data_IF_775318680057
#
_entry.id   IF_775318680057
#
_cell.length_a   1.000
_cell.length_b   1.000
_cell.length_c   1.000
_cell.angle_alpha   90.00
_cell.angle_beta   90.00
_cell.angle_gamma   90.00
#
_symmetry.space_group_name_H-M   'P 1'
#
loop_
_entity.id
_entity.type
_entity.pdbx_description
1 polymer ?
#
# COMPACT_ATOMS: atom_id res chain seq x y z
N UNK A 1 9.26 -26.38 -3.43
CA UNK A 1 10.40 -26.62 -2.54
C UNK A 1 11.21 -25.86 -2.03
N UNK A 2 12.03 -25.45 -1.07
CA UNK A 2 12.79 -24.33 -0.44
C UNK A 2 14.12 -24.44 -1.56
N UNK A 3 14.36 -23.26 -1.70
CA UNK A 3 15.26 -22.81 -2.35
C UNK A 3 16.86 -23.51 -2.21
N UNK A 4 17.22 -24.25 -2.98
CA UNK A 4 18.23 -25.32 -2.64
C UNK A 4 19.26 -24.36 -2.00
N UNK A 5 19.85 -23.28 -2.10
CA UNK A 5 20.89 -22.37 -1.38
C UNK A 5 20.30 -22.03 -0.22
N UNK A 6 19.64 -21.74 0.64
CA UNK A 6 18.51 -21.98 1.84
C UNK A 6 18.69 -23.05 2.47
N UNK A 7 18.36 -24.31 1.86
CA UNK A 7 19.48 -25.94 2.72
C UNK A 7 20.35 -25.80 2.69
N UNK A 8 21.52 -25.45 2.17
CA UNK A 8 22.78 -25.35 2.27
C UNK A 8 23.68 -24.47 3.10
N UNK A 9 22.51 -23.41 3.29
CA UNK A 9 23.50 -22.52 4.13
C UNK A 9 22.51 -22.30 5.39
N UNK A 10 21.74 -23.20 5.72
CA UNK A 10 21.09 -23.31 7.15
C UNK A 10 21.41 -24.39 7.96
N UNK A 11 22.41 -24.31 9.00
CA UNK A 11 22.65 -25.54 10.09
C UNK A 11 21.82 -26.30 10.21
N UNK A 12 21.87 -27.55 10.05
CA UNK A 12 20.58 -28.71 10.86
C UNK A 12 19.77 -28.57 12.36
N UNK A 13 20.55 -27.27 12.81
CA UNK A 13 20.24 -27.35 14.42
C UNK A 13 19.49 -25.84 14.32
N UNK A 14 18.98 -24.91 13.34
CA UNK A 14 18.32 -24.17 12.98
C UNK A 14 16.76 -24.48 12.94
N UNK A 15 16.29 -24.39 14.17
CA UNK A 15 14.92 -24.25 14.08
C UNK A 15 13.99 -23.42 12.59
N UNK A 16 13.32 -23.79 11.91
CA UNK A 16 12.44 -23.47 10.55
C UNK A 16 10.83 -23.10 10.91
N UNK A 17 10.74 -21.98 10.56
CA UNK A 17 9.49 -21.84 10.30
C UNK A 17 8.24 -21.33 9.30
N UNK A 18 7.98 -21.89 8.58
CA UNK A 18 7.07 -21.41 7.06
C UNK A 18 5.76 -20.59 8.08
N UNK A 19 5.53 -19.44 7.63
CA UNK A 19 4.10 -18.92 7.56
C UNK A 19 3.95 -18.27 6.41
N UNK A 20 2.62 -17.73 6.52
CA UNK A 20 1.76 -17.58 5.09
C UNK A 20 0.18 -16.52 5.32
N UNK A 21 -0.07 -15.71 4.53
CA UNK A 21 -1.57 -15.65 4.61
C UNK A 21 -2.05 -16.34 2.94
N UNK A 22 -3.38 -16.72 3.65
CA UNK A 22 -4.09 -17.41 3.15
C UNK A 22 -4.72 -16.59 1.68
N UNK A 23 -5.46 -15.42 2.02
CA UNK A 23 -5.66 -14.28 1.19
C UNK A 23 -4.16 -14.04 -0.21
N UNK A 24 -3.02 -14.50 -0.26
CA UNK A 24 -2.14 -14.09 -1.14
C UNK A 24 -2.20 -15.88 -2.19
N UNK A 25 -3.04 -16.19 -1.97
CA UNK A 25 -2.81 -17.57 -3.45
C UNK A 25 -1.98 -19.03 -1.80
N UNK A 26 -1.84 -20.58 -3.20
CA UNK A 26 -1.73 -21.44 -2.62
C UNK A 26 -0.34 -21.13 -1.95
N UNK A 27 0.61 -21.73 -1.12
CA UNK A 27 1.33 -21.32 -0.26
C UNK A 27 2.41 -22.42 -1.42
N UNK A 28 3.85 -22.02 -1.61
CA UNK A 28 5.05 -22.86 -2.69
C UNK A 28 5.45 -24.34 -1.00
N UNK A 29 5.59 -23.87 -0.18
CA UNK A 29 5.82 -24.59 0.96
C UNK A 29 4.64 -25.11 2.32
N UNK A 30 4.33 -25.88 2.77
CA UNK A 30 3.85 -26.47 3.98
C UNK A 30 4.36 -24.96 4.66
N UNK A 31 3.00 -24.37 5.34
CA UNK A 31 2.79 -23.73 6.48
C UNK A 31 3.18 -23.91 7.96
N UNK A 32 4.15 -23.38 8.77
CA UNK A 32 3.74 -23.66 10.02
C UNK A 32 2.42 -23.17 10.35
N UNK A 33 2.63 -21.65 10.61
CA UNK A 33 1.52 -20.73 10.72
C UNK A 33 0.83 -19.95 9.59
N UNK A 34 -0.46 -20.43 9.74
CA UNK A 34 -1.63 -19.24 8.59
C UNK A 34 -2.47 -18.15 8.94
N UNK A 35 -2.46 -17.73 8.34
CA UNK A 35 -3.21 -16.26 8.50
C UNK A 35 -4.79 -15.90 7.63
N UNK A 36 -5.62 -16.26 8.48
CA UNK A 36 -7.11 -16.26 7.88
C UNK A 36 -7.84 -15.84 8.06
N UNK A 37 -9.18 -15.31 7.36
CA UNK A 37 -10.12 -14.64 8.24
C UNK A 37 -10.03 -13.34 8.05
N UNK A 38 -9.03 -12.44 7.08
CA UNK A 38 -8.79 -10.91 7.40
C UNK A 38 -10.14 -10.09 7.12
N UNK A 39 -10.27 -9.53 7.99
CA UNK A 39 -10.75 -8.38 8.16
C UNK A 39 -10.46 -6.95 7.76
N UNK A 40 -10.94 -5.96 7.26
CA UNK A 40 -10.24 -4.36 6.77
C UNK A 40 -11.38 -3.37 7.73
N UNK A 41 -10.78 -2.57 8.38
CA UNK A 41 -11.52 -1.59 8.65
C UNK A 41 -10.72 0.04 8.61
N UNK A 42 -11.30 0.93 8.66
CA UNK A 42 -10.46 2.49 8.85
C UNK A 42 -9.26 2.67 10.24
N UNK A 43 -9.88 1.39 10.77
CA UNK A 43 -9.13 1.22 12.65
C UNK A 43 -7.89 0.46 12.37
N UNK A 44 -7.53 -0.31 11.39
CA UNK A 44 -6.73 -1.23 11.08
C UNK A 44 -7.07 -2.46 10.42
N UNK A 45 -6.35 -3.64 10.56
CA UNK A 45 -6.63 -4.80 10.27
C UNK A 45 -6.93 -5.96 10.98
N UNK A 46 -7.61 -6.42 10.95
CA UNK A 46 -7.86 -8.04 12.11
C UNK A 46 -7.76 -8.98 11.66
N UNK A 47 -7.37 -10.29 11.43
CA UNK A 47 -7.25 -11.50 11.12
C UNK A 47 -6.99 -12.85 12.24
N UNK A 48 -7.50 -13.86 12.02
CA UNK A 48 -7.37 -15.74 12.51
C UNK A 48 -5.72 -15.70 12.44
N UNK A 49 -5.03 -16.07 13.37
CA UNK A 49 -3.70 -16.58 13.56
C UNK A 49 -4.22 -18.40 13.71
N UNK A 50 -3.41 -19.17 12.95
CA UNK A 50 -3.48 -20.30 12.91
C UNK A 50 -2.64 -21.18 13.16
N UNK A 51 -2.22 -22.03 14.37
CA UNK A 51 -0.77 -22.64 14.17
C UNK A 51 -0.85 -24.12 14.08
N UNK A 52 -0.33 -24.59 12.68
CA UNK A 52 -0.51 -25.69 12.46
C UNK A 52 -0.13 -26.79 12.35
N UNK A 53 1.10 -26.51 13.06
CA UNK A 53 2.56 -27.18 13.70
C UNK A 53 2.72 -27.26 14.77
N UNK A 54 3.18 -28.58 15.54
CA UNK A 54 3.36 -28.59 17.04
C UNK A 54 4.48 -27.60 17.60
N UNK A 55 5.45 -27.17 16.79
CA UNK A 55 6.51 -26.01 16.89
C UNK A 55 5.88 -24.95 16.79
N UNK A 56 4.90 -24.41 15.93
CA UNK A 56 3.94 -23.42 15.94
C UNK A 56 3.22 -23.59 17.01
N UNK A 57 2.70 -24.22 17.47
CA UNK A 57 1.61 -24.16 18.50
C UNK A 57 2.77 -23.73 20.36
N UNK A 58 3.63 -24.20 20.12
CA UNK A 58 4.75 -23.84 21.51
C UNK A 58 4.68 -22.60 21.35
N UNK A 59 4.88 -21.97 20.38
CA UNK A 59 4.88 -20.26 20.63
C UNK A 59 3.61 -19.68 21.20
N UNK A 60 2.65 -20.18 21.38
CA UNK A 60 1.34 -19.99 22.14
C UNK A 60 1.13 -18.02 21.79
N UNK A 61 0.77 -18.54 20.23
CA UNK A 61 0.77 -17.21 19.57
C UNK A 61 -1.21 -17.14 19.63
N UNK A 62 -1.46 -15.73 19.47
CA UNK A 62 -2.44 -15.53 19.92
C UNK A 62 -3.03 -15.72 18.79
N UNK A 63 -4.60 -16.57 19.14
CA UNK A 63 -5.88 -17.03 17.50
C UNK A 63 -6.07 -15.63 17.12
N UNK A 64 -6.04 -14.38 17.04
CA UNK A 64 -6.73 -13.00 16.88
C UNK A 64 -5.16 -12.13 16.85
N UNK A 65 -4.99 -11.58 15.61
CA UNK A 65 -3.85 -10.33 15.35
C UNK A 65 -4.42 -9.35 14.62
N UNK A 66 -4.57 -8.08 16.10
CA UNK A 66 -5.19 -6.80 15.11
C UNK A 66 -3.64 -6.11 14.92
N UNK A 67 -3.99 -5.67 13.93
CA UNK A 67 -3.28 -4.43 13.27
C UNK A 67 -3.12 -2.63 13.29
N UNK A 68 -2.77 -1.97 13.77
CA UNK A 68 -3.42 -0.78 13.51
C UNK A 68 -2.80 -0.09 11.94
N UNK A 69 -2.30 -0.82 11.13
CA UNK A 69 -1.67 -0.51 9.61
C UNK A 69 -2.99 -1.32 8.96
N UNK A 70 -3.54 -0.43 8.03
CA UNK A 70 -4.72 -0.77 7.10
C UNK A 70 -4.16 -1.68 5.44
N UNK A 71 -4.34 -3.01 5.81
CA UNK A 71 -4.29 -3.96 4.60
C UNK A 71 -3.61 -5.13 4.73
N UNK A 72 -3.35 -6.13 4.13
CA UNK A 72 -3.50 -7.51 4.14
C UNK A 72 -2.12 -7.29 3.62
N UNK A 73 -0.95 -6.47 3.05
CA UNK A 73 0.01 -6.46 2.70
C UNK A 73 0.98 -6.05 4.34
N UNK A 74 0.17 -6.13 5.39
CA UNK A 74 0.80 -6.05 6.38
C UNK A 74 1.49 -7.08 6.98
N UNK A 75 0.10 -8.24 7.13
CA UNK A 75 0.56 -9.09 7.88
C UNK A 75 1.13 -10.25 7.38
N UNK A 76 2.33 -10.54 6.55
CA UNK A 76 2.92 -10.97 6.61
C UNK A 76 4.07 -11.15 7.73
N UNK A 77 4.38 -10.09 7.31
CA UNK A 77 5.77 -8.58 8.20
C UNK A 77 4.87 -8.73 9.41
N UNK A 78 4.10 -8.46 10.08
CA UNK A 78 3.45 -9.03 11.37
C UNK A 78 3.57 -9.99 12.01
N UNK A 79 3.37 -11.05 10.92
CA UNK A 79 3.75 -12.21 11.34
C UNK A 79 4.82 -12.60 11.67
N UNK A 80 5.82 -12.20 10.57
CA UNK A 80 7.25 -12.60 11.19
C UNK A 80 7.51 -12.03 12.38
N UNK A 81 7.28 -10.60 12.09
CA UNK A 81 7.84 -10.05 13.76
C UNK A 81 7.20 -10.82 15.29
N UNK A 82 5.61 -11.15 14.89
CA UNK A 82 5.22 -11.91 16.20
C UNK A 82 6.23 -13.03 16.57
N UNK A 83 6.33 -13.87 15.52
CA UNK A 83 7.04 -15.14 15.61
C UNK A 83 8.38 -15.00 16.06
N UNK A 84 9.32 -14.08 15.46
CA UNK A 84 10.47 -13.83 15.59
C UNK A 84 10.57 -13.02 17.05
N UNK A 85 9.56 -12.41 17.76
CA UNK A 85 9.53 -11.36 19.18
C UNK A 85 9.23 -13.05 19.96
N UNK A 86 8.45 -13.43 19.69
CA UNK A 86 8.13 -15.24 20.32
C UNK A 86 9.10 -15.86 20.87
N UNK A 87 9.41 -16.23 19.70
CA UNK A 87 10.96 -16.96 19.76
C UNK A 87 12.20 -16.68 20.48
N UNK A 88 11.99 -15.19 20.44
CA UNK A 88 13.26 -14.44 21.28
C UNK A 88 12.69 -14.46 22.76
N UNK A 89 11.61 -15.12 23.06
CA UNK A 89 11.10 -14.81 24.88
C UNK A 89 10.36 -13.54 24.99
N UNK A 90 9.97 -13.16 23.73
CA UNK A 90 8.81 -11.88 24.47
C UNK A 90 7.34 -12.52 24.10
N UNK A 91 7.15 -11.91 25.43
CA UNK A 91 5.22 -13.35 25.57
C UNK A 91 4.27 -12.51 24.28
N UNK A 92 4.00 -13.69 23.28
CA UNK A 92 3.36 -13.35 22.49
C UNK A 92 1.97 -12.23 22.60
N UNK A 93 1.51 -12.50 23.75
CA UNK A 93 0.26 -11.46 23.85
C UNK A 93 0.58 -10.03 23.63
N UNK A 94 1.87 -10.21 24.24
CA UNK A 94 2.62 -8.81 24.56
C UNK A 94 2.93 -7.76 23.13
N UNK A 95 3.38 -8.72 22.61
CA UNK A 95 4.10 -8.75 20.92
C UNK A 95 2.72 -8.09 20.13
N UNK A 96 1.68 -8.84 20.00
CA UNK A 96 0.57 -8.54 19.50
C UNK A 96 0.09 -7.33 20.06
N UNK A 97 -0.03 -6.92 20.99
CA UNK A 97 -0.44 -5.83 22.02
C UNK A 97 0.24 -4.54 21.31
N UNK A 98 1.54 -4.55 21.06
CA UNK A 98 2.38 -3.57 19.81
C UNK A 98 2.37 -3.72 18.93
N UNK A 99 1.60 -5.08 17.97
CA UNK A 99 1.42 -4.71 16.95
C UNK A 99 -0.06 -3.63 16.30
N UNK A 100 -0.90 -4.13 17.19
CA UNK A 100 -1.98 -3.46 17.31
C UNK A 100 -2.34 -1.91 17.66
N UNK A 101 -1.12 -1.57 18.22
CA UNK A 101 -0.63 0.27 18.35
C UNK A 101 0.20 0.55 16.88
N UNK A 102 0.74 0.13 16.29
CA UNK A 102 1.54 0.40 15.89
C UNK A 102 0.94 0.71 14.28
N UNK A 103 1.44 2.21 13.65
CA UNK A 103 0.92 2.57 12.19
C UNK A 103 1.51 1.71 11.34
N UNK A 104 0.79 2.18 10.05
CA UNK A 104 1.76 1.64 8.96
C UNK A 104 2.72 2.64 9.11
N UNK A 105 4.10 2.02 8.23
CA UNK A 105 4.86 2.63 7.82
C UNK A 105 4.80 4.14 6.89
N UNK A 106 5.16 4.99 7.68
CA UNK A 106 4.90 6.65 6.52
C UNK A 106 4.83 6.52 5.32
N UNK A 107 3.85 6.50 4.07
CA UNK A 107 3.97 6.39 3.14
C UNK A 107 3.37 5.01 2.35
N UNK A 108 2.89 4.22 3.17
CA UNK A 108 2.74 3.09 3.22
C UNK A 108 1.14 2.50 3.50
N UNK A 109 -0.23 3.11 2.56
CA UNK A 109 -1.62 3.06 2.56
C UNK A 109 -1.78 3.86 3.97
N UNK A 110 -0.98 5.12 4.08
CA UNK A 110 -0.93 6.04 5.24
C UNK A 110 -2.33 7.22 4.94
N UNK A 111 -3.23 6.95 6.12
CA UNK A 111 -4.39 7.76 5.94
C UNK A 111 -3.96 9.02 6.77
N UNK A 112 -4.35 10.04 6.14
CA UNK A 112 -3.28 11.16 6.12
C UNK A 112 -4.45 12.44 6.30
N UNK A 113 -6.06 12.14 6.31
CA UNK A 113 -7.28 12.67 6.37
C UNK A 113 -8.19 11.75 6.38
N UNK A 114 -9.53 11.67 7.41
CA UNK A 114 -10.53 11.59 7.33
C UNK A 114 -11.96 11.02 6.70
N UNK A 115 -11.79 12.93 5.90
CA UNK A 115 -13.70 13.13 5.61
C UNK A 115 -13.21 14.06 4.22
N UNK A 116 -13.05 13.56 2.72
CA UNK A 116 -12.72 12.37 2.95
C UNK A 116 -11.16 11.94 3.14
N UNK A 117 -11.66 10.60 2.98
CA UNK A 117 -10.30 10.14 3.63
C UNK A 117 -9.37 9.95 1.83
N UNK A 118 -8.24 10.54 2.72
CA UNK A 118 -6.63 11.00 1.78
C UNK A 118 -5.74 9.58 2.23
N UNK A 119 -5.12 9.10 1.60
CA UNK A 119 -4.29 7.65 1.65
C UNK A 119 -3.40 8.59 0.77
N UNK A 120 -1.96 8.14 1.14
CA UNK A 120 -0.56 8.58 0.68
C UNK A 120 -0.11 7.14 0.61
N UNK A 121 0.18 6.29 -0.30
CA UNK A 121 0.98 5.35 -0.79
C UNK A 121 2.11 5.43 -2.04
N UNK A 122 2.96 4.32 -1.96
CA UNK A 122 4.90 4.31 -2.46
C UNK A 122 4.05 3.26 -4.00
N UNK A 123 3.04 3.03 -4.01
CA UNK A 123 2.50 2.20 -5.19
C UNK A 123 2.66 3.02 -6.78
N UNK A 124 4.35 2.23 -6.84
CA UNK A 124 4.63 2.46 -8.49
C UNK A 124 4.85 1.71 -9.09
N UNK A 125 4.25 -0.26 -8.62
CA UNK A 125 4.40 -0.88 -9.36
C UNK A 125 2.72 -1.30 -9.99
N UNK A 126 2.15 -2.22 -11.06
CA UNK A 126 1.01 -2.23 -11.73
C UNK A 126 0.28 -3.09 -10.06
N UNK A 127 1.38 -4.35 -9.71
CA UNK A 127 0.60 -4.75 -8.59
C UNK A 127 0.51 -4.24 -7.50
N UNK A 128 1.61 -3.23 -6.82
CA UNK A 128 0.76 -2.36 -5.81
C UNK A 128 -0.22 -1.68 -5.78
N UNK A 129 -0.14 -1.10 -7.07
CA UNK A 129 -1.37 -0.01 -7.35
C UNK A 129 -2.40 -0.60 -7.31
N UNK A 130 -2.39 -1.81 -8.07
CA UNK A 130 -3.73 -2.86 -8.03
C UNK A 130 -3.99 -3.41 -6.74
N UNK A 131 -3.37 -3.80 -5.47
CA UNK A 131 -3.39 -4.14 -4.39
C UNK A 131 -3.90 -3.01 -3.41
N UNK A 132 -3.34 -1.74 -3.64
CA UNK A 132 -3.83 -0.48 -2.75
C UNK A 132 -5.26 -0.26 -3.06
N UNK A 133 -5.58 0.19 -4.47
CA UNK A 133 -6.96 0.48 -4.79
C UNK A 133 -8.11 -0.53 -4.43
N UNK A 134 -7.25 -2.00 -4.62
CA UNK A 134 -8.75 -2.73 -3.81
C UNK A 134 -8.88 -2.26 -2.40
N UNK A 135 -7.69 -2.66 -1.70
CA UNK A 135 -8.22 -1.89 -0.51
C UNK A 135 -8.90 -0.33 -0.19
N UNK A 136 -8.28 0.17 -0.72
CA UNK A 136 -8.93 1.57 -0.93
C UNK A 136 -10.95 1.21 -1.26
N UNK A 137 -10.77 0.78 -2.20
CA UNK A 137 -12.40 0.47 -2.49
C UNK A 137 -12.85 -0.43 -1.49
N UNK A 138 -12.39 -1.36 -0.74
CA UNK A 138 -13.29 -1.98 -0.01
C UNK A 138 -13.61 -1.44 1.16
N UNK A 139 -12.94 -0.28 1.37
CA UNK A 139 -13.31 0.79 2.69
C UNK A 139 -14.03 1.99 2.17
N UNK A 140 -13.82 2.33 0.61
CA UNK A 140 -14.66 3.52 0.49
C UNK A 140 -16.04 3.22 0.31
N UNK A 141 -16.89 4.26 0.96
CA UNK A 141 -18.04 4.50 0.73
C UNK A 141 -19.35 5.36 -0.16
N UNK A 142 -17.83 6.12 -0.61
CA UNK A 142 -18.25 6.91 -2.22
C UNK A 142 -17.80 6.83 -3.23
N UNK A 143 -17.02 7.78 -3.94
CA UNK A 143 -16.69 7.62 -5.10
C UNK A 143 -14.95 7.19 -5.00
N UNK A 144 -13.82 6.18 -5.43
CA UNK A 144 -12.79 6.61 -5.35
C UNK A 144 -11.72 7.06 -6.73
N UNK A 145 -11.03 8.01 -5.73
CA UNK A 145 -10.15 8.95 -6.32
C UNK A 145 -8.65 8.15 -6.84
N UNK A 146 -8.02 8.04 -7.45
CA UNK A 146 -6.92 8.00 -7.75
C UNK A 146 -5.63 9.05 -8.09
N UNK A 147 -4.82 9.84 -7.82
CA UNK A 147 -3.59 10.41 -8.18
C UNK A 147 -2.25 9.91 -8.22
N UNK A 148 -1.52 9.74 -9.61
CA UNK A 148 -0.36 8.62 -9.77
C UNK A 148 0.28 9.37 -10.91
N UNK A 149 1.66 9.39 -10.99
CA UNK A 149 2.36 9.00 -12.52
C UNK A 149 3.29 7.77 -12.24
N UNK A 150 4.16 8.31 -13.28
CA UNK A 150 5.33 6.76 -13.25
C UNK A 150 6.62 7.85 -13.26
N UNK A 151 7.86 6.74 -13.16
CA UNK A 151 8.84 7.49 -13.47
C UNK A 151 9.91 7.64 -14.84
N UNK A 152 10.16 8.45 -15.36
CA UNK A 152 10.82 8.99 -16.51
C UNK A 152 11.87 8.20 -16.98
N UNK A 153 12.56 7.55 -17.85
CA UNK A 153 13.50 7.09 -18.38
C UNK A 153 13.58 5.51 -17.58
N UNK A 154 13.11 4.89 -17.35
CA UNK A 154 12.29 4.06 -16.40
C UNK A 154 11.81 3.09 -16.67
N UNK A 155 11.78 1.75 -17.02
CA UNK A 155 9.93 0.71 -16.89
C UNK A 155 9.36 1.19 -17.64
N UNK A 156 9.50 1.83 -19.04
CA UNK A 156 8.10 1.90 -19.89
C UNK A 156 7.42 1.13 -19.82
N UNK A 157 7.53 -0.04 -19.96
CA UNK A 157 6.87 -1.37 -20.05
C UNK A 157 5.78 -1.42 -19.17
N UNK A 158 5.48 -0.95 -17.83
CA UNK A 158 4.96 -0.85 -16.79
C UNK A 158 3.80 0.27 -16.78
N UNK A 159 3.58 1.32 -17.57
CA UNK A 159 2.83 2.51 -17.74
C UNK A 159 1.55 1.28 -18.35
N UNK A 160 1.56 1.00 -19.42
CA UNK A 160 -0.05 1.14 -19.33
C UNK A 160 -0.71 0.03 -18.68
N UNK A 161 -0.17 -0.64 -18.09
CA UNK A 161 -0.11 -2.16 -16.87
C UNK A 161 -0.67 -1.06 -15.64
N UNK A 162 0.06 -0.25 -15.49
CA UNK A 162 -0.65 0.80 -14.28
C UNK A 162 -1.54 2.08 -14.79
N UNK A 163 -2.15 2.01 -15.58
CA UNK A 163 -2.78 2.41 -16.39
C UNK A 163 -3.97 1.33 -16.36
N UNK A 164 -4.18 0.08 -16.52
CA UNK A 164 -4.63 -0.81 -16.24
C UNK A 164 -5.30 -0.93 -14.84
N UNK A 165 -4.33 -1.26 -14.11
CA UNK A 165 -4.31 -1.31 -12.49
C UNK A 165 -5.54 -0.49 -11.86
N UNK A 166 -5.22 1.26 -12.70
CA UNK A 166 -6.29 2.27 -12.06
C UNK A 166 -7.53 2.15 -12.47
N UNK A 167 -7.86 1.39 -13.53
CA UNK A 167 -9.29 0.98 -13.96
C UNK A 167 -10.66 1.02 -13.47
N UNK A 168 -10.02 0.34 -11.56
CA UNK A 168 -10.96 0.36 -10.58
C UNK A 168 -11.39 1.42 -10.13
N UNK A 169 -10.60 2.59 -10.03
CA UNK A 169 -10.99 3.64 -9.75
C UNK A 169 -12.34 4.25 -10.34
N UNK A 170 -12.99 5.06 -9.66
CA UNK A 170 -14.11 6.21 -10.57
C UNK A 170 -13.61 7.18 -11.13
N UNK A 171 -12.72 7.79 -10.77
CA UNK A 171 -11.64 8.30 -10.81
C UNK A 171 -10.32 8.48 -11.13
N UNK A 172 -9.87 8.68 -12.15
CA UNK A 172 -8.38 8.68 -12.57
C UNK A 172 -7.52 10.21 -13.19
N UNK A 173 -6.59 10.64 -12.16
CA UNK A 173 -5.84 11.93 -12.47
C UNK A 173 -4.51 11.02 -12.39
N UNK A 174 -3.59 11.59 -13.41
CA UNK A 174 -2.52 11.22 -14.21
C UNK A 174 -1.54 12.65 -13.86
N UNK A 175 -0.32 12.70 -13.67
CA UNK A 175 0.08 13.74 -12.52
C UNK A 175 1.58 13.80 -12.87
N UNK A 176 2.46 14.45 -12.97
CA UNK A 176 3.92 14.14 -12.90
C UNK A 176 4.46 13.85 -11.75
N UNK A 177 5.02 12.51 -11.48
CA UNK A 177 5.92 11.33 -10.15
C UNK A 177 7.76 11.97 -10.49
N UNK A 178 8.60 11.21 -11.18
CA UNK A 178 9.71 11.48 -10.92
C UNK A 178 10.22 11.33 -12.54
N UNK A 179 9.59 12.59 -13.51
CA UNK A 179 9.87 12.60 -14.93
C UNK A 179 11.66 12.37 -15.62
N UNK A 180 12.41 12.83 -14.73
CA UNK A 180 14.09 12.95 -14.98
C UNK A 180 14.01 13.56 -16.30
N UNK A 181 14.35 13.27 -17.41
CA UNK A 181 14.60 13.71 -18.72
C UNK A 181 13.49 13.77 -19.89
N UNK A 182 12.73 12.78 -19.05
CA UNK A 182 11.52 12.62 -20.08
C UNK A 182 10.15 13.10 -20.39
N UNK A 183 9.36 13.82 -21.21
CA UNK A 183 8.36 14.75 -20.92
C UNK A 183 7.05 14.09 -20.25
N UNK A 184 6.65 14.96 -19.12
CA UNK A 184 5.42 14.35 -18.36
C UNK A 184 4.66 13.76 -19.17
N UNK A 185 4.24 15.16 -19.76
CA UNK A 185 2.89 14.48 -20.71
C UNK A 185 3.20 13.46 -21.48
N UNK A 186 4.03 12.86 -22.39
CA UNK A 186 4.28 11.42 -22.63
C UNK A 186 4.28 10.72 -21.79
N UNK A 187 5.02 10.50 -20.39
CA UNK A 187 4.49 9.70 -19.54
C UNK A 187 2.81 9.53 -19.14
N UNK A 188 1.99 10.69 -18.82
CA UNK A 188 1.26 10.47 -18.71
C UNK A 188 0.01 9.39 -19.86
N UNK A 189 0.46 10.09 -21.22
CA UNK A 189 -0.40 9.65 -22.18
C UNK A 189 -0.13 7.71 -22.37
N UNK A 190 1.73 7.29 -21.87
CA UNK A 190 1.58 5.95 -22.25
C UNK A 190 0.63 4.99 -20.44
N UNK A 191 0.58 6.09 -19.91
CA UNK A 191 -0.27 5.42 -18.57
C UNK A 191 -1.95 5.46 -19.16
N UNK A 192 -2.31 6.23 -19.88
CA UNK A 192 -3.41 6.25 -20.30
C UNK A 192 -3.87 5.33 -21.40
N UNK A 193 -3.03 4.73 -22.73
CA UNK A 193 -3.11 3.82 -23.24
C UNK A 193 -3.66 2.50 -22.43
N UNK A 194 -3.05 2.55 -21.69
CA UNK A 194 -3.54 1.54 -20.33
C UNK A 194 -5.34 1.33 -19.84
N UNK A 195 -5.85 2.52 -19.50
CA UNK A 195 -6.82 2.52 -19.65
C UNK A 195 -8.18 2.21 -20.77
N UNK A 196 -7.23 2.88 -22.19
CA UNK A 196 -8.47 2.14 -23.20
C UNK A 196 -8.68 1.52 -23.62
N UNK A 197 -7.94 0.06 -23.23
CA UNK A 197 -7.66 -1.36 -23.19
C UNK A 197 -8.44 -1.88 -22.27
N UNK A 198 -9.62 -1.38 -21.10
CA UNK A 198 -10.48 -1.77 -20.57
C UNK A 198 -11.32 -1.22 -20.73
N UNK A 199 -12.48 -1.99 -20.98
CA UNK A 199 -14.14 -1.44 -20.63
C UNK A 199 -15.10 -1.21 -19.61
N UNK A 200 -15.16 -0.10 -20.09
CA UNK A 200 -15.85 1.11 -18.53
C UNK A 200 -15.08 1.85 -18.06
N UNK A 201 -13.48 1.59 -18.26
CA UNK A 201 -12.78 2.48 -17.43
C UNK A 201 -13.11 4.07 -17.33
N UNK A 202 -12.53 4.56 -16.49
CA UNK A 202 -12.82 6.36 -16.42
C UNK A 202 -11.96 6.84 -17.84
N UNK A 203 -12.34 7.68 -18.09
CA UNK A 203 -11.47 8.66 -19.03
C UNK A 203 -10.47 9.66 -18.06
N UNK A 204 -8.89 9.59 -17.80
CA UNK A 204 -7.86 9.97 -17.23
C UNK A 204 -7.99 11.56 -17.13
N UNK A 205 -8.10 12.41 -16.13
CA UNK A 205 -7.74 13.68 -16.23
C UNK A 205 -6.31 13.80 -16.68
N UNK A 206 -5.76 14.64 -17.37
CA UNK A 206 -3.68 14.82 -17.40
C UNK A 206 -4.31 15.89 -16.42
N UNK A 207 -2.98 16.07 -14.95
CA UNK A 207 -2.99 17.54 -14.96
C UNK A 207 -1.25 17.09 -14.26
N UNK A 208 -0.37 18.28 -14.87
CA UNK A 208 1.03 17.50 -14.54
C UNK A 208 1.69 18.61 -13.30
N UNK A 209 0.88 19.71 -12.73
CA UNK A 209 1.29 19.70 -11.37
C UNK A 209 0.67 19.15 -10.61
N UNK A 210 1.71 18.22 -9.47
CA UNK A 210 1.14 17.05 -8.39
C UNK A 210 0.43 18.15 -8.09
N UNK A 211 0.96 19.23 -7.06
CA UNK A 211 0.48 20.18 -5.93
C UNK A 211 -1.09 20.36 -7.16
N UNK A 212 -1.48 20.73 -8.02
CA UNK A 212 -2.52 21.22 -8.41
C UNK A 212 -3.01 20.02 -8.92
N UNK A 213 -2.92 18.90 -8.74
CA UNK A 213 -3.76 17.37 -9.35
C UNK A 213 -4.57 17.30 -7.56
N UNK A 214 -3.46 17.53 -6.78
CA UNK A 214 -3.88 17.15 -5.28
C UNK A 214 -4.60 18.22 -4.40
N UNK A 215 -4.39 19.14 -5.17
CA UNK A 215 -5.22 20.40 -4.51
C UNK A 215 -7.09 20.22 -5.48
N UNK A 216 -7.06 20.68 -6.31
CA UNK A 216 -8.48 20.47 -7.45
C UNK A 216 -8.62 18.74 -6.97
N UNK A 217 -8.24 17.89 -6.81
CA UNK A 217 -8.87 16.23 -6.46
C UNK A 217 -9.43 16.25 -4.86
N UNK A 218 -8.75 17.30 -3.79
CA UNK A 218 -9.39 17.34 -2.79
C UNK A 218 -10.18 18.60 -2.56
N UNK A 219 -10.51 18.90 -3.75
CA UNK A 219 -11.39 20.02 -3.59
C UNK A 219 -12.99 19.75 -4.50
N UNK A 220 -13.04 18.81 -5.25
CA UNK A 220 -13.88 18.12 -5.82
C UNK A 220 -14.41 17.00 -5.32
N UNK A 221 -13.61 16.55 -4.24
CA UNK A 221 -14.25 14.80 -3.90
C UNK A 221 -15.03 14.93 -2.26
N UNK A 222 -16.11 14.69 -2.54
CA UNK A 222 -17.21 14.49 -1.22
C UNK A 222 -17.07 13.88 -0.41
N UNK A 223 -16.99 14.55 1.24
CA UNK A 223 -16.89 14.12 2.64
C UNK A 223 -16.72 12.35 2.53
N UNK A 224 -17.49 11.98 1.99
CA UNK A 224 -17.39 9.78 1.52
C UNK A 224 -16.52 9.79 1.00
N UNK A 225 -15.86 10.32 0.06
CA UNK A 225 -15.29 9.46 -1.04
C UNK A 225 -13.36 9.29 -0.64
N UNK A 226 -12.84 8.50 -0.98
CA UNK A 226 -11.46 7.78 -0.88
C UNK A 226 -10.62 8.49 -2.10
N UNK A 227 -9.40 8.82 -1.34
CA UNK A 227 -8.75 9.57 -2.37
C UNK A 227 -6.99 9.03 -1.93
N UNK A 228 -6.74 8.23 -3.23
CA UNK A 228 -5.36 7.63 -3.32
C UNK A 228 -4.41 8.56 -4.28
N UNK A 229 -3.30 9.22 -3.28
CA UNK A 229 -2.23 9.42 -3.84
C UNK A 229 -1.03 8.57 -3.48
N UNK A 230 -0.80 8.23 -5.12
CA UNK A 230 0.44 6.95 -5.09
C UNK A 230 1.28 7.14 -6.01
N UNK A 231 2.40 6.24 -5.74
CA UNK A 231 4.11 6.72 -6.09
C UNK A 231 5.19 6.63 -5.52
N UNK A 232 4.85 8.13 -4.67
CA UNK A 232 5.93 8.74 -3.62
C UNK A 232 5.88 8.42 -2.60
N UNK A 233 4.92 7.90 -2.03
CA UNK A 233 4.52 7.52 -0.70
C UNK A 233 5.79 8.48 0.52
N UNK A 234 6.82 7.83 0.74
CA UNK A 234 7.58 8.75 2.04
C UNK A 234 8.60 9.67 1.20
N UNK A 235 9.00 9.55 -0.07
CA UNK A 235 9.84 10.41 -0.67
C UNK A 235 9.34 11.74 -0.66
N UNK A 236 10.32 12.74 -0.54
CA UNK A 236 10.33 13.89 -0.10
C UNK A 236 11.07 14.73 -1.16
N UNK A 237 11.05 14.27 -2.51
CA UNK A 237 11.30 14.73 -3.54
C UNK A 237 11.24 14.48 -4.72
N UNK A 238 11.15 15.69 -6.09
CA UNK A 238 11.02 15.01 -7.09
C UNK A 238 12.35 15.52 -8.29
N UNK A 239 12.44 14.21 -8.96
CA UNK A 239 13.72 13.80 -9.82
C UNK A 239 13.71 14.96 -11.04
N UNK A 240 13.75 15.95 -11.59
CA UNK A 240 13.71 16.39 -12.78
C UNK A 240 15.11 17.48 -13.54
N UNK A 241 15.22 16.98 -14.56
CA UNK A 241 16.39 17.43 -15.68
C UNK A 241 17.44 17.51 -14.49
N UNK A 242 17.48 16.20 -14.12
CA UNK A 242 18.75 15.83 -13.33
C UNK A 242 19.02 16.32 -11.81
N UNK A 243 18.08 17.50 -11.69
CA UNK A 243 17.84 17.90 -10.41
C UNK A 243 16.57 17.23 -9.51
N UNK A 244 17.24 16.84 -7.81
CA UNK A 244 16.36 17.16 -6.70
C UNK A 244 15.60 18.20 -6.42
N UNK A 245 14.18 18.35 -6.31
CA UNK A 245 13.58 19.30 -5.70
C UNK A 245 12.42 18.76 -4.58
N UNK A 246 12.85 19.72 -3.73
CA UNK A 246 11.90 19.62 -2.57
C UNK A 246 10.48 19.49 -2.76
N UNK A 247 9.88 17.99 -2.84
CA UNK A 247 8.16 18.23 -2.86
C UNK A 247 8.16 16.75 -2.21
N UNK A 248 6.94 16.70 -1.07
CA UNK A 248 6.40 15.77 -0.38
C UNK A 248 4.65 15.97 -0.50
N UNK A 249 4.31 14.52 -0.54
CA UNK A 249 2.87 14.54 -1.41
C UNK A 249 1.96 15.17 0.02
N UNK A 250 2.69 14.66 1.49
CA UNK A 250 2.32 14.86 2.92
C UNK A 250 2.09 16.03 2.94
N UNK A 251 3.28 17.09 2.52
CA UNK A 251 2.77 18.52 2.71
C UNK A 251 1.64 19.07 1.48
N UNK A 252 1.53 18.40 0.29
CA UNK A 252 1.13 19.23 -0.54
C UNK A 252 -0.64 18.56 -0.10
N UNK A 253 -0.80 17.64 0.41
CA UNK A 253 -1.88 17.21 0.97
C UNK A 253 -2.20 18.17 1.69
N UNK A 254 -1.66 18.52 3.23
CA UNK A 254 -1.51 19.11 4.13
C UNK A 254 -1.99 20.67 3.87
N UNK A 255 -1.02 21.46 2.74
CA UNK A 255 -1.24 22.76 2.20
C UNK A 255 -2.89 22.47 1.67
N UNK A 256 -3.41 21.78 0.77
CA UNK A 256 -4.52 21.66 -0.27
C UNK A 256 -5.99 20.78 0.93
N UNK A 257 -5.99 20.22 1.62
CA UNK A 257 -6.78 20.31 3.09
C UNK A 257 -7.19 21.81 3.58
N UNK A 258 -8.47 21.81 3.88
CA UNK A 258 -9.11 23.32 4.38
C UNK A 258 -8.17 23.20 6.18
N UNK A 259 -8.12 24.20 6.15
CA UNK A 259 -7.94 24.63 7.50
C UNK A 259 -8.62 24.36 8.65
N UNK A 260 -8.45 23.36 9.56
CA UNK A 260 -9.36 23.03 10.47
C UNK A 260 -10.33 24.78 11.04
N UNK A 261 -11.60 24.38 10.93
CA UNK A 261 -12.02 25.54 11.83
C UNK A 261 -11.59 25.85 13.37
N UNK A 262 -10.64 27.18 13.32
CA UNK A 262 -9.90 27.54 14.59
C UNK A 262 -11.68 27.24 15.57
N UNK A 263 -11.52 26.39 16.49
CA UNK A 263 -11.78 26.23 17.90
C UNK A 263 -11.88 27.49 18.65
N UNK A 264 -12.82 28.64 18.73
CA UNK A 264 -12.91 29.54 19.19
C UNK A 264 -13.66 29.11 20.75
#
# INVERSE_FOLDING_TARGET
EVSPLLAEVTPAHVNKLFYGVASRGAPQLPLDVSVEDVSLSWQGTRARVVALTEAARALELPEQLELGAIGEIFLENALAALIMATALGVPADRAARVLALEQAPRGRFEVVHESPHVIIDYAHTPDALSRTLRTARSLCAGELWVIFGAGGNRDKAKRPEMGKAASCADHVVLTTDNPRDESPQAIAEAIAEGLKGVDGAPLPQIQLDRGLAIAETIQRAHPSDTIVVAGKGHESGILRDGELRGQSDHELVARALPKAPSTV
#
